data_IF_224535203075
#
_entry.id   IF_224535203075
#
_cell.length_a   1.000
_cell.length_b   1.000
_cell.length_c   1.000
_cell.angle_alpha   90.00
_cell.angle_beta   90.00
_cell.angle_gamma   90.00
#
_symmetry.space_group_name_H-M   'P 1'
#
loop_
_entity.id
_entity.type
_entity.pdbx_description
1 polymer ?
#
# COMPACT_ATOMS: atom_id res chain seq x y z
N UNK A 1 2.99 26.77 47.78
CA UNK A 1 4.21 28.12 46.84
C UNK A 1 5.22 26.64 46.55
N UNK A 2 5.81 26.21 45.83
CA UNK A 2 5.92 26.65 44.33
C UNK A 2 6.23 25.03 43.55
N UNK A 3 5.60 24.49 42.86
CA UNK A 3 5.48 25.39 41.34
C UNK A 3 6.60 24.74 40.46
N UNK A 4 7.20 23.84 40.12
CA UNK A 4 7.72 24.12 38.54
C UNK A 4 7.90 22.47 37.95
N UNK A 5 7.00 21.58 37.28
CA UNK A 5 6.83 22.15 36.16
C UNK A 5 7.40 20.15 35.96
N UNK A 6 6.83 19.66 34.72
CA UNK A 6 6.77 18.25 33.87
C UNK A 6 7.86 18.56 32.89
N UNK A 7 9.14 17.85 32.52
CA UNK A 7 9.90 17.63 31.54
C UNK A 7 8.95 16.96 30.53
N UNK A 8 8.07 17.60 29.63
CA UNK A 8 7.37 17.10 28.41
C UNK A 8 8.31 15.98 27.86
N UNK A 9 7.37 15.25 27.49
CA UNK A 9 8.15 13.86 26.61
C UNK A 9 8.68 14.73 25.31
N UNK A 10 9.40 14.15 24.48
CA UNK A 10 10.04 14.42 23.32
C UNK A 10 8.92 12.97 22.78
N UNK A 11 8.09 13.33 22.24
CA UNK A 11 7.60 12.26 21.41
C UNK A 11 8.77 11.83 20.43
N UNK A 12 8.82 10.05 20.59
CA UNK A 12 9.50 9.33 20.26
C UNK A 12 9.07 9.78 18.44
N UNK A 13 9.70 9.88 17.08
CA UNK A 13 9.39 10.35 16.19
C UNK A 13 10.56 10.61 15.06
N UNK A 14 11.62 9.53 15.19
CA UNK A 14 12.33 9.51 13.98
C UNK A 14 11.80 9.73 12.91
N UNK A 15 12.10 10.70 11.78
CA UNK A 15 11.29 10.37 10.53
C UNK A 15 11.39 9.11 9.95
N UNK A 16 9.92 8.34 9.84
CA UNK A 16 10.53 6.63 9.12
C UNK A 16 10.55 7.62 7.71
N UNK A 17 11.87 6.94 7.47
CA UNK A 17 12.58 7.07 6.09
C UNK A 17 11.14 6.52 5.03
N UNK A 18 10.78 6.81 4.29
CA UNK A 18 9.92 6.47 3.67
C UNK A 18 10.82 5.52 1.95
N UNK A 19 10.19 4.49 1.52
CA UNK A 19 10.54 3.31 1.87
C UNK A 19 11.53 2.31 0.56
N UNK A 20 12.31 3.10 -0.21
CA UNK A 20 13.51 2.82 -0.79
C UNK A 20 14.50 3.81 -1.23
N UNK A 21 15.60 3.65 -0.09
CA UNK A 21 17.21 4.19 -0.90
C UNK A 21 17.44 2.91 -1.69
N UNK A 22 17.76 3.16 -2.59
CA UNK A 22 18.25 1.67 -3.32
C UNK A 22 19.86 1.74 -3.33
N UNK A 23 20.45 1.28 -2.81
CA UNK A 23 22.40 1.32 -1.92
C UNK A 23 22.84 0.53 -3.34
N UNK A 24 24.00 0.59 -4.15
CA UNK A 24 24.90 0.06 -4.16
C UNK A 24 26.44 0.41 -3.79
N UNK A 25 26.67 -0.64 -3.68
CA UNK A 25 28.26 -0.90 -3.22
C UNK A 25 29.30 -1.22 -3.66
N UNK A 26 30.21 -0.50 -4.27
CA UNK A 26 31.18 -1.12 -4.03
C UNK A 26 32.73 -0.74 -4.15
N UNK A 27 33.32 -1.52 -3.13
CA UNK A 27 34.19 -1.87 -2.13
C UNK A 27 34.31 -0.07 -1.52
N UNK A 28 34.89 0.85 -1.37
CA UNK A 28 34.96 1.95 -0.55
C UNK A 28 33.75 2.99 -1.02
N UNK A 29 32.93 2.57 -2.27
CA UNK A 29 31.97 3.85 -2.74
C UNK A 29 30.67 2.86 -2.03
N UNK A 30 29.69 4.06 -2.14
CA UNK A 30 28.46 3.89 -1.84
C UNK A 30 27.39 4.65 -2.88
N UNK A 31 26.91 4.22 -3.34
CA UNK A 31 25.86 5.17 -3.69
C UNK A 31 24.43 4.70 -3.89
N UNK A 32 24.02 5.55 -3.27
CA UNK A 32 22.37 5.92 -3.06
C UNK A 32 21.41 6.62 -4.10
N UNK A 33 20.67 6.16 -4.28
CA UNK A 33 19.69 6.42 -5.14
C UNK A 33 17.79 6.44 -3.72
N UNK A 34 17.64 7.81 -3.18
CA UNK A 34 17.24 8.13 -2.55
C UNK A 34 15.46 9.07 -3.60
N UNK A 35 14.59 7.78 -3.12
CA UNK A 35 13.67 8.23 -4.35
C UNK A 35 12.45 9.18 -3.72
N UNK A 36 12.27 8.78 -2.10
CA UNK A 36 11.63 10.09 -1.71
C UNK A 36 11.83 11.68 -1.89
N UNK A 37 13.38 11.91 -1.74
CA UNK A 37 13.97 13.33 -1.89
C UNK A 37 14.67 13.21 -3.22
N UNK A 38 14.23 12.46 -4.27
CA UNK A 38 14.74 12.46 -5.89
C UNK A 38 16.30 13.09 -6.04
N UNK A 39 16.54 12.40 -5.14
CA UNK A 39 18.89 12.87 -4.48
C UNK A 39 19.20 11.67 -4.50
N UNK A 40 20.31 11.56 -5.89
CA UNK A 40 21.49 11.08 -5.51
C UNK A 40 22.69 11.48 -4.69
N UNK A 41 23.30 10.67 -4.17
CA UNK A 41 24.54 11.18 -3.13
C UNK A 41 25.13 9.30 -3.39
N UNK A 42 26.52 10.21 -3.46
CA UNK A 42 28.02 9.10 -3.38
C UNK A 42 28.92 9.78 -2.64
N UNK A 43 29.55 8.00 -1.60
CA UNK A 43 29.84 8.55 -0.48
C UNK A 43 31.06 7.63 -1.29
N UNK A 44 32.32 7.74 -0.84
CA UNK A 44 33.86 7.36 -1.01
C UNK A 44 34.41 7.41 0.29
N UNK A 45 35.02 6.12 0.82
CA UNK A 45 35.48 5.74 2.09
C UNK A 45 34.55 6.24 3.38
N UNK A 46 33.06 6.31 2.95
CA UNK A 46 32.01 6.73 4.01
C UNK A 46 32.11 8.45 4.17
N UNK A 47 32.60 9.05 3.42
CA UNK A 47 32.26 10.49 3.09
C UNK A 47 31.93 10.80 2.23
N UNK A 48 30.89 11.75 2.43
CA UNK A 48 29.96 12.23 0.48
C UNK A 48 30.76 12.84 0.07
N UNK A 49 30.82 12.30 -1.15
CA UNK A 49 31.87 13.06 -2.05
C UNK A 49 31.16 13.69 -3.71
N UNK A 50 29.56 12.73 -3.64
CA UNK A 50 29.09 14.07 -5.04
C UNK A 50 27.40 13.88 -4.09
N UNK A 51 26.72 15.19 -3.94
CA UNK A 51 25.38 15.11 -4.32
C UNK A 51 24.33 15.89 -5.02
N UNK A 52 23.46 14.89 -5.74
CA UNK A 52 23.11 15.82 -6.92
C UNK A 52 21.58 15.72 -7.16
N UNK A 53 20.39 16.16 -7.53
CA UNK A 53 18.97 15.47 -7.89
C UNK A 53 18.99 14.24 -9.35
N UNK A 54 18.37 13.62 -9.36
CA UNK A 54 18.11 12.94 -10.14
C UNK A 54 18.10 13.20 -11.36
N UNK A 55 18.74 12.44 -12.36
CA UNK A 55 18.50 12.69 -13.76
C UNK A 55 17.07 12.35 -14.66
N UNK A 56 16.93 12.66 -15.77
CA UNK A 56 15.33 12.43 -15.98
C UNK A 56 15.32 10.86 -16.01
N UNK A 57 16.28 10.02 -16.55
CA UNK A 57 16.54 8.60 -16.30
C UNK A 57 15.74 8.24 -14.75
N UNK A 58 16.75 8.70 -14.21
CA UNK A 58 16.72 8.45 -12.67
C UNK A 58 15.00 8.68 -12.50
N UNK A 59 14.63 9.88 -12.70
CA UNK A 59 13.42 10.16 -12.53
C UNK A 59 12.20 9.00 -12.87
N UNK A 60 12.20 8.80 -14.09
CA UNK A 60 11.68 7.58 -15.12
C UNK A 60 11.79 6.61 -14.38
N UNK A 61 12.36 6.00 -13.93
CA UNK A 61 12.88 4.29 -12.90
C UNK A 61 12.31 4.99 -11.60
N UNK A 62 12.57 5.74 -10.93
CA UNK A 62 11.84 6.32 -9.64
C UNK A 62 10.17 5.87 -9.86
N UNK A 63 9.78 6.57 -10.56
CA UNK A 63 8.15 6.66 -10.95
C UNK A 63 7.70 5.31 -11.33
N UNK A 64 8.37 4.71 -11.81
CA UNK A 64 7.90 3.17 -12.49
C UNK A 64 7.65 2.16 -11.38
N UNK A 65 9.29 2.50 -10.43
CA UNK A 65 9.34 2.26 -9.16
C UNK A 65 8.16 1.86 -8.48
N UNK A 66 7.34 3.02 -8.26
CA UNK A 66 6.47 3.69 -7.41
C UNK A 66 5.33 3.32 -8.01
N UNK A 67 5.20 3.38 -9.34
CA UNK A 67 3.69 3.00 -9.76
C UNK A 67 3.80 0.96 -10.32
N UNK A 68 4.86 0.28 -9.79
CA UNK A 68 4.50 -0.68 -10.17
C UNK A 68 4.61 -1.41 -8.29
N UNK A 69 5.02 -1.03 -7.47
CA UNK A 69 4.97 -1.25 -5.89
C UNK A 69 3.43 -1.04 -5.65
N UNK A 70 2.89 -0.24 -6.40
CA UNK A 70 1.24 0.07 -6.15
C UNK A 70 0.54 -1.38 -6.91
N UNK A 71 1.01 -1.38 -8.13
CA UNK A 71 0.01 -2.66 -8.99
C UNK A 71 0.72 -3.69 -8.05
N UNK A 72 1.25 -4.19 -7.00
CA UNK A 72 1.99 -4.84 -6.18
C UNK A 72 0.72 -5.06 -5.03
N UNK A 73 0.96 -3.68 -4.35
CA UNK A 73 0.41 -3.76 -3.25
C UNK A 73 -1.29 -3.78 -3.55
N UNK A 74 -1.91 -3.41 -5.23
CA UNK A 74 -3.29 -3.82 -5.15
C UNK A 74 -3.82 -4.67 -5.87
N UNK A 75 -2.66 -5.57 -6.06
CA UNK A 75 -2.65 -7.13 -6.43
C UNK A 75 -2.70 -8.08 -5.28
N UNK A 76 -2.04 -7.58 -4.07
CA UNK A 76 -2.06 -8.63 -3.04
C UNK A 76 -3.61 -7.89 -2.16
N UNK A 77 -3.85 -6.87 -1.94
CA UNK A 77 -5.64 -6.61 -1.66
C UNK A 77 -6.24 -7.78 -2.10
N UNK A 78 -6.47 -7.37 -3.83
CA UNK A 78 -7.36 -8.23 -4.49
C UNK A 78 -6.82 -10.11 -4.34
N UNK A 79 -6.10 -10.37 -3.81
CA UNK A 79 -5.81 -11.49 -3.76
C UNK A 79 -6.13 -11.83 -2.06
N UNK A 80 -6.18 -11.10 -1.39
CA UNK A 80 -6.78 -11.22 -0.11
C UNK A 80 -8.09 -11.13 0.14
N UNK A 81 -8.89 -10.05 -0.36
CA UNK A 81 -9.88 -9.79 -0.71
C UNK A 81 -10.44 -11.14 -1.24
N UNK A 82 -10.55 -11.85 -2.22
CA UNK A 82 -10.95 -12.83 -2.92
C UNK A 82 -10.48 -14.12 -1.88
N UNK A 83 -9.71 -14.31 -0.86
CA UNK A 83 -10.00 -15.59 0.14
C UNK A 83 -10.86 -15.02 0.82
N UNK A 84 -11.02 -13.66 1.65
CA UNK A 84 -11.56 -13.59 2.22
C UNK A 84 -13.33 -13.73 2.10
N UNK A 85 -13.75 -13.48 0.77
CA UNK A 85 -15.08 -13.70 0.02
C UNK A 85 -15.02 -15.12 -0.35
N UNK A 86 -14.20 -15.81 -0.30
CA UNK A 86 -14.17 -17.21 -0.93
C UNK A 86 -15.01 -17.97 0.63
N UNK A 87 -14.16 -17.45 1.67
CA UNK A 87 -14.29 -18.15 2.99
C UNK A 87 -15.63 -17.61 3.62
N UNK A 88 -16.10 -16.71 3.13
CA UNK A 88 -17.43 -15.88 3.30
C UNK A 88 -18.88 -17.17 3.13
N UNK A 89 -18.30 -16.96 1.46
CA UNK A 89 -19.30 -18.03 1.03
C UNK A 89 -18.94 -19.73 1.01
N UNK A 90 -18.32 -19.85 1.44
CA UNK A 90 -17.83 -21.83 2.35
C UNK A 90 -18.96 -22.65 2.30
N UNK A 91 -20.05 -21.94 3.40
CA UNK A 91 -21.41 -22.61 3.77
C UNK A 91 -22.42 -22.78 2.53
N UNK A 92 -22.74 -21.69 1.94
CA UNK A 92 -23.11 -22.04 0.74
C UNK A 92 -23.05 -22.97 -0.40
N UNK A 93 -21.62 -22.55 -0.40
CA UNK A 93 -21.45 -23.91 -1.64
C UNK A 93 -21.26 -25.15 -0.93
N UNK A 94 -20.79 -25.51 0.63
CA UNK A 94 -20.95 -26.60 0.91
C UNK A 94 -22.40 -27.46 1.22
N UNK A 95 -23.59 -26.33 1.10
CA UNK A 95 -24.78 -26.39 1.02
C UNK A 95 -25.26 -26.83 -0.68
N UNK A 96 -24.93 -26.15 -1.80
CA UNK A 96 -25.18 -26.57 -2.58
C UNK A 96 -24.19 -27.83 -3.14
N UNK A 97 -23.17 -28.05 -2.88
CA UNK A 97 -22.51 -29.60 -3.05
C UNK A 97 -23.26 -30.41 -2.41
N UNK A 98 -23.75 -30.32 -1.33
CA UNK A 98 -24.63 -31.32 -0.58
C UNK A 98 -25.98 -31.35 -1.50
N UNK A 99 -26.38 -30.56 -2.31
CA UNK A 99 -28.19 -30.44 -3.08
C UNK A 99 -28.68 -30.22 -1.76
N UNK A 100 -28.56 -29.31 -0.76
CA UNK A 100 -29.16 -29.22 0.46
C UNK A 100 -29.62 -27.77 0.51
N UNK A 101 -28.62 -26.71 -0.86
CA UNK A 101 -29.18 -25.28 -0.95
C UNK A 101 -30.70 -25.11 -1.39
N UNK A 102 -31.36 -23.99 -0.82
CA UNK A 102 -32.72 -24.04 -1.22
C UNK A 102 -32.91 -22.89 -2.14
N UNK A 103 -34.10 -22.25 -2.71
CA UNK A 103 -34.19 -20.91 -3.42
C UNK A 103 -34.01 -19.71 -2.83
N UNK A 104 -34.26 -20.06 -1.27
CA UNK A 104 -34.28 -18.89 -0.60
C UNK A 104 -32.42 -18.49 -0.22
N UNK A 105 -32.09 -19.43 0.12
CA UNK A 105 -30.46 -19.11 0.43
C UNK A 105 -29.56 -19.09 -0.50
N UNK A 106 -30.10 -19.35 -2.09
CA UNK A 106 -29.58 -18.50 -3.73
C UNK A 106 -30.09 -17.08 -3.79
N UNK A 107 -31.07 -16.74 -3.37
CA UNK A 107 -31.30 -15.32 -3.20
C UNK A 107 -30.68 -14.27 -2.02
N UNK A 108 -30.54 -14.68 -1.00
CA UNK A 108 -30.02 -14.38 -0.02
C UNK A 108 -28.40 -14.21 -0.34
N UNK A 109 -27.78 -15.25 -1.22
CA UNK A 109 -26.47 -15.68 -1.80
C UNK A 109 -26.41 -14.53 -2.91
N UNK A 110 -27.33 -14.10 -3.51
CA UNK A 110 -27.22 -12.77 -4.64
C UNK A 110 -26.82 -11.52 -4.14
N UNK A 111 -27.60 -11.42 -3.35
CA UNK A 111 -27.09 -9.90 -2.15
C UNK A 111 -25.55 -9.70 -1.86
N UNK A 112 -24.94 -11.05 -1.03
CA UNK A 112 -23.91 -11.34 -0.94
C UNK A 112 -22.47 -11.06 -1.80
N UNK A 113 -22.91 -11.86 -3.01
CA UNK A 113 -21.96 -11.69 -3.96
C UNK A 113 -22.19 -10.19 -5.00
N UNK A 114 -23.30 -9.17 -5.35
CA UNK A 114 -23.22 -7.99 -5.38
C UNK A 114 -22.18 -7.50 -4.75
N UNK A 115 -22.15 -7.43 -3.25
CA UNK A 115 -21.39 -6.49 -2.59
C UNK A 115 -19.77 -6.80 -2.62
N UNK A 116 -19.59 -8.07 -3.05
CA UNK A 116 -18.22 -8.64 -3.12
C UNK A 116 -17.85 -8.08 -4.62
N UNK A 117 -18.46 -8.13 -5.43
CA UNK A 117 -18.17 -7.94 -6.61
C UNK A 117 -17.92 -6.10 -6.62
N UNK A 118 -18.94 -5.59 -6.33
CA UNK A 118 -18.61 -4.06 -5.92
C UNK A 118 -17.31 -3.55 -5.07
N UNK A 119 -16.32 -4.31 -3.73
CA UNK A 119 -15.77 -4.26 -3.50
C UNK A 119 -14.26 -4.73 -4.20
N UNK A 120 -14.29 -5.20 -5.60
CA UNK A 120 -13.65 -5.69 -6.42
C UNK A 120 -13.22 -4.42 -7.24
N UNK A 121 -14.01 -4.21 -7.81
CA UNK A 121 -14.19 -2.79 -8.93
C UNK A 121 -13.60 -1.76 -8.48
N UNK A 122 -14.18 -1.57 -6.90
CA UNK A 122 -13.75 0.05 -6.12
C UNK A 122 -12.20 -0.46 -5.92
N UNK A 123 -11.26 -2.09 -5.23
CA UNK A 123 -9.80 -1.80 -5.66
C UNK A 123 -9.13 -1.33 -6.88
N UNK A 124 -9.32 -2.05 -7.82
CA UNK A 124 -9.14 -2.48 -8.87
C UNK A 124 -9.16 -0.37 -9.69
N UNK A 125 -10.41 0.13 -9.33
CA UNK A 125 -10.28 1.72 -10.36
C UNK A 125 -9.74 2.77 -9.12
N UNK A 126 -9.13 2.04 -8.36
CA UNK A 126 -8.42 2.57 -7.12
C UNK A 126 -8.79 3.87 -6.42
N UNK A 127 -8.91 3.69 -4.35
CA UNK A 127 -9.48 4.67 -3.50
C UNK A 127 -9.97 6.41 -4.71
N UNK A 128 -9.07 6.87 -5.07
CA UNK A 128 -9.18 8.21 -5.22
C UNK A 128 -10.90 8.55 -5.73
N UNK A 129 -11.63 7.75 -6.94
CA UNK A 129 -12.78 8.04 -7.02
C UNK A 129 -13.70 7.71 -5.88
N UNK A 130 -13.58 7.47 -4.99
CA UNK A 130 -14.81 7.24 -4.15
C UNK A 130 -14.57 8.29 -2.93
N UNK A 131 -13.25 8.74 -2.11
CA UNK A 131 -13.33 10.04 -1.20
C UNK A 131 -14.05 11.33 -1.97
N UNK A 132 -14.42 11.37 -3.23
CA UNK A 132 -15.41 12.40 -3.72
C UNK A 132 -16.34 11.86 -3.62
N UNK A 133 -16.52 10.49 -3.87
CA UNK A 133 -18.38 10.64 -3.46
C UNK A 133 -18.77 10.25 -1.98
N UNK A 134 -18.40 9.90 -1.14
CA UNK A 134 -18.20 10.12 0.43
C UNK A 134 -18.46 11.20 0.88
N UNK A 135 -17.93 12.37 -0.02
CA UNK A 135 -18.21 13.71 0.44
C UNK A 135 -19.43 14.35 -0.29
N UNK A 136 -20.67 13.60 -0.95
CA UNK A 136 -21.17 14.63 -1.55
C UNK A 136 -22.65 13.49 -0.92
N UNK A 137 -22.65 12.91 -0.10
CA UNK A 137 -24.16 12.07 0.15
C UNK A 137 -24.35 11.96 1.85
N UNK A 138 -23.89 13.63 2.24
CA UNK A 138 -24.46 13.60 3.72
C UNK A 138 -25.74 14.25 3.75
#
# INVERSE_FOLDING_TARGET
MTGQRASEGEPAGSPTAPPFTTERRDASIVEQWDVPSRTYRRYDCGALVEERPFTDAENASADQAIADAARRATQAALLERARQDLATNQAYLDAVAAGTATTDDAIAQVAVLTRQALGFIRLTVGGPLLDDLDQTGG
#
